data_IF_659002327897
#
_entry.id   IF_659002327897
#
_cell.length_a   1.000
_cell.length_b   1.000
_cell.length_c   1.000
_cell.angle_alpha   90.00
_cell.angle_beta   90.00
_cell.angle_gamma   90.00
#
_symmetry.space_group_name_H-M   'P 1'
#
loop_
_entity.id
_entity.type
_entity.pdbx_description
1 polymer ?
#
# COMPACT_ATOMS: atom_id res chain seq x y z
N UNK A 1 11.51 20.08 -11.44
CA UNK A 1 11.80 18.95 -11.10
C UNK A 1 10.96 18.35 -10.83
N UNK A 2 10.06 17.78 -10.68
CA UNK A 2 8.79 16.81 -10.30
C UNK A 2 8.44 15.91 -11.27
N UNK A 3 9.13 15.80 -12.45
CA UNK A 3 8.61 15.41 -13.30
C UNK A 3 8.70 14.10 -13.84
N UNK A 4 10.22 14.36 -13.64
CA UNK A 4 11.11 13.09 -13.35
C UNK A 4 11.17 11.47 -12.77
N UNK A 5 10.96 11.84 -11.24
CA UNK A 5 10.67 11.60 -10.30
C UNK A 5 9.26 9.87 -10.13
N UNK A 6 8.52 10.38 -11.19
CA UNK A 6 7.33 9.32 -11.10
C UNK A 6 7.90 8.37 -12.53
N UNK A 7 8.82 8.63 -13.09
CA UNK A 7 9.49 7.42 -14.00
C UNK A 7 9.70 6.30 -13.36
N UNK A 8 9.98 5.56 -12.06
CA UNK A 8 10.30 4.85 -11.61
C UNK A 8 9.22 4.38 -10.16
N UNK A 9 8.09 4.45 -11.05
CA UNK A 9 6.92 3.92 -10.24
C UNK A 9 6.91 2.66 -9.76
N UNK A 10 6.68 2.13 -8.66
CA UNK A 10 6.35 0.60 -8.56
C UNK A 10 4.68 0.69 -8.56
N UNK A 11 3.63 -0.16 -9.08
CA UNK A 11 2.65 -0.28 -8.45
C UNK A 11 2.25 -1.62 -7.56
N UNK A 12 1.18 -1.41 -6.54
CA UNK A 12 0.37 -2.55 -6.31
C UNK A 12 -0.75 -2.43 -6.34
N UNK A 13 -1.35 -3.81 -6.98
CA UNK A 13 -3.09 -4.04 -6.73
C UNK A 13 -4.05 -4.19 -5.56
N UNK A 14 -4.38 -3.43 -4.86
CA UNK A 14 -4.96 -3.72 -3.79
C UNK A 14 -6.55 -4.16 -4.27
N UNK A 15 -7.16 -5.39 -3.31
CA UNK A 15 -8.12 -5.84 -4.01
C UNK A 15 -8.87 -6.13 -2.60
N UNK A 16 -9.63 -5.55 -2.85
CA UNK A 16 -11.18 -5.84 -1.46
C UNK A 16 -11.92 -6.39 -2.02
N UNK A 17 -12.61 -7.69 -1.13
CA UNK A 17 -13.72 -7.91 -1.09
C UNK A 17 -14.88 -7.45 -0.50
N UNK A 18 -15.34 -6.69 -0.79
CA UNK A 18 -17.27 -6.36 0.12
C UNK A 18 -18.27 -6.88 -0.67
N UNK A 19 -19.49 -6.18 -0.72
CA UNK A 19 -20.31 -6.55 -1.59
C UNK A 19 -20.03 -6.78 -2.86
N UNK A 20 -18.96 -6.20 -3.61
CA UNK A 20 -18.74 -6.19 -4.57
C UNK A 20 -16.52 -6.56 -4.58
N UNK A 21 -16.49 -6.94 -6.11
CA UNK A 21 -14.69 -6.86 -5.77
C UNK A 21 -14.36 -5.78 -6.34
N UNK A 22 -14.14 -4.85 -5.92
CA UNK A 22 -12.99 -3.70 -5.59
C UNK A 22 -11.68 -3.75 -6.62
N UNK A 23 -10.86 -2.83 -6.29
CA UNK A 23 -9.80 -2.79 -7.05
C UNK A 23 -8.78 -1.59 -7.53
N UNK A 24 -7.88 -0.93 -6.35
CA UNK A 24 -7.39 -0.15 -6.36
C UNK A 24 -6.21 -0.09 -6.75
N UNK A 25 -5.56 0.33 -8.43
CA UNK A 25 -4.07 0.33 -8.61
C UNK A 25 -3.32 1.88 -7.93
N UNK A 26 -2.55 1.55 -6.82
CA UNK A 26 -1.61 2.29 -6.11
C UNK A 26 -0.74 2.45 -7.21
N UNK A 27 0.20 3.45 -7.88
CA UNK A 27 0.89 4.22 -8.17
C UNK A 27 1.81 4.62 -6.98
N UNK A 28 2.80 4.29 -6.50
CA UNK A 28 3.79 4.60 -5.48
C UNK A 28 5.24 4.62 -5.82
N UNK A 29 6.21 5.12 -4.85
CA UNK A 29 7.35 5.29 -4.67
C UNK A 29 8.04 3.51 -4.97
N UNK A 30 9.14 3.33 -5.51
CA UNK A 30 10.02 2.15 -5.94
C UNK A 30 10.27 1.48 -4.04
N UNK A 31 10.74 2.45 -3.56
CA UNK A 31 11.00 2.00 -2.20
C UNK A 31 10.02 1.35 -1.35
N UNK A 32 8.91 2.74 -0.85
CA UNK A 32 7.55 2.06 -0.43
C UNK A 32 6.99 0.68 -1.13
N UNK A 33 7.14 0.63 -2.23
CA UNK A 33 6.43 -1.18 -2.78
C UNK A 33 8.00 -1.84 -2.02
N UNK A 34 8.87 -1.72 -2.25
CA UNK A 34 9.86 -2.63 -1.39
C UNK A 34 9.56 -2.98 -0.14
N UNK A 35 9.22 -1.77 0.62
CA UNK A 35 9.04 -1.93 2.01
C UNK A 35 7.82 -2.80 2.28
N UNK A 36 6.75 -2.96 1.55
CA UNK A 36 5.68 -3.76 1.44
C UNK A 36 5.76 -5.15 1.23
N UNK A 37 6.42 -5.34 0.32
CA UNK A 37 7.38 -6.70 -0.54
C UNK A 37 7.45 -7.55 0.62
N UNK A 38 9.18 -6.83 1.55
CA UNK A 38 9.37 -7.03 2.63
C UNK A 38 8.56 -7.29 3.59
N UNK A 39 7.61 -6.52 3.85
CA UNK A 39 6.77 -6.93 5.10
C UNK A 39 6.01 -8.05 4.94
N UNK A 40 5.33 -8.05 3.78
CA UNK A 40 4.50 -9.43 3.06
C UNK A 40 5.17 -10.58 3.42
N UNK A 41 6.46 -10.60 3.37
CA UNK A 41 7.31 -11.98 2.96
C UNK A 41 7.69 -12.21 4.73
N UNK A 42 8.31 -10.92 5.04
CA UNK A 42 8.39 -11.60 6.76
C UNK A 42 7.01 -11.90 7.60
N UNK A 43 5.74 -11.40 7.30
CA UNK A 43 4.56 -11.73 8.19
C UNK A 43 3.94 -13.14 7.46
N UNK A 44 4.38 -13.62 6.33
CA UNK A 44 3.93 -14.57 5.75
C UNK A 44 2.60 -14.43 5.25
N UNK A 45 2.22 -13.08 4.38
CA UNK A 45 1.28 -12.86 3.69
C UNK A 45 1.00 -12.38 2.72
N UNK A 46 0.34 -12.14 1.60
CA UNK A 46 -0.14 -11.92 -0.05
C UNK A 46 0.15 -10.13 0.49
N UNK A 47 1.14 -9.61 -0.56
CA UNK A 47 1.09 -8.25 -0.67
C UNK A 47 0.19 -7.38 -0.72
N UNK A 48 -0.68 -7.93 -0.93
CA UNK A 48 -2.21 -7.31 -0.69
C UNK A 48 -2.46 -6.87 0.44
N UNK A 49 -2.78 -8.52 1.32
CA UNK A 49 -2.50 -8.31 2.72
C UNK A 49 -2.42 -7.35 3.51
N UNK A 50 -0.56 -7.47 3.58
CA UNK A 50 0.18 -6.56 3.40
C UNK A 50 -0.11 -5.13 3.44
N UNK A 51 -0.06 -4.38 2.24
CA UNK A 51 -1.17 -3.43 1.74
C UNK A 51 -2.18 -2.80 2.58
N UNK A 52 -2.95 -3.54 2.76
CA UNK A 52 -4.08 -3.25 3.41
C UNK A 52 -3.95 -3.11 5.05
N UNK A 53 -3.15 -3.78 5.71
CA UNK A 53 -2.89 -3.99 7.11
C UNK A 53 -1.74 -2.57 7.66
N UNK A 54 -0.96 -2.33 6.37
CA UNK A 54 -0.50 -0.71 6.68
C UNK A 54 -1.00 0.34 6.25
N UNK A 55 -2.02 0.34 5.06
CA UNK A 55 -2.82 1.46 5.23
C UNK A 55 -4.10 1.69 6.39
N UNK A 56 -4.37 0.25 7.05
CA UNK A 56 -5.12 0.39 7.93
C UNK A 56 -4.67 1.33 9.42
N UNK A 57 -3.15 0.39 9.70
CA UNK A 57 -2.57 1.74 10.81
C UNK A 57 -2.12 2.84 10.74
N UNK A 58 -1.72 2.83 9.08
CA UNK A 58 -1.91 4.55 9.30
C UNK A 58 -2.63 5.19 9.33
N UNK A 59 -3.58 4.90 9.08
CA UNK A 59 -5.40 5.30 9.28
C UNK A 59 -5.62 5.82 10.44
N UNK A 60 -5.11 4.68 11.25
CA UNK A 60 -5.36 4.57 13.04
C UNK A 60 -4.18 5.79 13.32
N UNK A 61 -3.14 5.68 13.01
CA UNK A 61 -2.43 6.66 13.66
C UNK A 61 -2.92 7.95 13.37
N UNK A 62 -3.28 8.21 11.98
CA UNK A 62 -4.05 9.85 11.24
C UNK A 62 -5.34 10.09 12.49
N UNK A 63 -6.06 9.08 12.76
CA UNK A 63 -7.37 9.55 13.37
C UNK A 63 -7.08 9.86 14.80
N UNK A 64 -5.77 9.30 15.88
CA UNK A 64 -5.25 10.00 16.78
C UNK A 64 -4.48 11.36 16.93
N UNK A 65 -3.94 11.47 15.32
CA UNK A 65 -3.40 12.88 15.71
C UNK A 65 -4.55 13.86 15.64
N UNK A 66 -5.51 13.13 15.05
CA UNK A 66 -6.95 14.78 14.79
C UNK A 66 -7.25 14.94 16.03
N UNK A 67 -7.73 14.06 16.93
CA UNK A 67 -8.27 13.73 18.46
C UNK A 67 -7.55 14.59 19.85
#
# INVERSE_FOLDING_TARGET
MAALQWLQSGSILVVARGDRRESLNLRVPPELKRQIEEYAHRAGISINAAACVLLADALRVERRRQA
#
